data_IF_637110442840
#
_entry.id   IF_637110442840
#
_cell.length_a   1.000
_cell.length_b   1.000
_cell.length_c   1.000
_cell.angle_alpha   90.00
_cell.angle_beta   90.00
_cell.angle_gamma   90.00
#
_symmetry.space_group_name_H-M   'P 1'
#
loop_
_entity.id
_entity.type
_entity.pdbx_description
1 polymer ?
#
# COMPACT_ATOMS: atom_id res chain seq x y z
N UNK A 1 -2.10 8.46 16.82
CA UNK A 1 -3.06 9.04 15.27
C UNK A 1 -4.01 9.06 15.49
N UNK A 2 -4.57 9.03 13.98
CA UNK A 2 -6.47 9.51 14.14
C UNK A 2 -6.39 8.71 12.38
N UNK A 3 -7.32 8.57 11.92
CA UNK A 3 -7.90 8.29 10.93
C UNK A 3 -8.89 9.38 10.19
N UNK A 4 -9.16 9.61 8.90
CA UNK A 4 -10.19 10.71 8.51
C UNK A 4 -11.31 9.56 8.66
N UNK A 5 -12.51 10.87 9.11
CA UNK A 5 -13.81 10.32 9.14
C UNK A 5 -14.86 9.91 8.28
N UNK A 6 -14.41 10.28 7.20
CA UNK A 6 -14.98 10.03 5.66
C UNK A 6 -14.08 8.88 4.93
N UNK A 7 -14.03 7.51 5.17
CA UNK A 7 -13.58 6.83 4.52
C UNK A 7 -14.48 6.48 3.23
N UNK A 8 -13.67 6.73 2.27
CA UNK A 8 -13.93 5.80 0.97
C UNK A 8 -14.72 4.68 0.65
N UNK A 9 -15.82 4.12 0.23
CA UNK A 9 -16.25 2.59 0.35
C UNK A 9 -15.32 1.86 -0.94
N UNK A 10 -15.15 0.61 -0.53
CA UNK A 10 -14.46 -0.40 -1.49
C UNK A 10 -15.22 -0.73 -2.35
N UNK A 11 -14.62 -0.03 -3.46
CA UNK A 11 -15.30 -0.57 -4.93
C UNK A 11 -15.87 -2.70 -4.77
N UNK A 12 -17.37 -2.69 -5.27
CA UNK A 12 -17.37 -4.06 -5.35
C UNK A 12 -16.80 -4.78 -6.25
N UNK A 13 -16.06 -4.47 -7.32
CA UNK A 13 -15.50 -5.77 -7.99
C UNK A 13 -14.12 -5.92 -7.31
N UNK A 14 -13.56 -5.16 -6.44
CA UNK A 14 -12.91 -5.76 -5.61
C UNK A 14 -13.12 -6.65 -4.61
N UNK A 15 -13.95 -6.21 -3.97
CA UNK A 15 -14.76 -7.33 -2.84
C UNK A 15 -15.26 -8.62 -3.77
N UNK A 16 -15.64 -8.79 -4.75
CA UNK A 16 -15.65 -9.64 -5.22
C UNK A 16 -14.10 -10.75 -5.93
N UNK A 17 -13.77 -9.80 -6.18
CA UNK A 17 -12.54 -10.32 -6.64
C UNK A 17 -11.92 -11.29 -5.62
N UNK A 18 -11.70 -10.58 -4.06
CA UNK A 18 -11.50 -10.72 -2.56
C UNK A 18 -12.00 -12.06 -2.14
N UNK A 19 -13.16 -12.07 -2.17
CA UNK A 19 -13.85 -13.27 -1.82
C UNK A 19 -13.70 -14.42 -3.06
N UNK A 20 -13.37 -13.90 -4.30
CA UNK A 20 -13.60 -14.93 -5.23
C UNK A 20 -11.53 -16.06 -4.97
N UNK A 21 -10.91 -15.59 -5.03
CA UNK A 21 -9.53 -15.55 -4.23
C UNK A 21 -8.54 -14.98 -3.62
N UNK A 22 -8.47 -15.05 -2.33
CA UNK A 22 -7.97 -13.94 -1.48
C UNK A 22 -6.50 -14.25 -1.27
N UNK A 23 -6.46 -15.52 -1.74
CA UNK A 23 -4.89 -16.09 -1.87
C UNK A 23 -4.26 -15.10 -2.70
N UNK A 24 -4.69 -15.48 -4.35
CA UNK A 24 -4.63 -15.01 -5.44
C UNK A 24 -4.40 -13.35 -5.55
N UNK A 25 -4.78 -12.66 -4.58
CA UNK A 25 -4.94 -11.11 -4.11
C UNK A 25 -3.93 -10.78 -3.52
N UNK A 26 -3.69 -11.32 -2.61
CA UNK A 26 -2.88 -11.27 -1.46
C UNK A 26 -1.58 -11.59 -2.13
N UNK A 27 -1.48 -12.22 -3.27
CA UNK A 27 -0.30 -12.41 -4.21
C UNK A 27 0.07 -11.06 -5.35
N UNK A 28 -1.06 -11.40 -5.65
CA UNK A 28 -1.12 -9.74 -6.14
C UNK A 28 -0.52 -8.22 -5.62
N UNK A 29 -0.87 -7.98 -4.57
CA UNK A 29 -0.54 -7.59 -3.76
C UNK A 29 1.01 -7.33 -3.10
N UNK A 30 1.57 -8.91 -3.27
CA UNK A 30 2.82 -8.64 -3.13
C UNK A 30 4.07 -8.38 -4.63
N UNK A 31 3.21 -9.08 -5.02
CA UNK A 31 4.29 -8.90 -6.89
C UNK A 31 4.16 -7.47 -7.15
N UNK A 32 2.75 -6.09 -6.57
CA UNK A 32 2.80 -5.28 -6.61
C UNK A 32 3.83 -4.20 -5.76
N UNK A 33 4.17 -4.81 -4.67
CA UNK A 33 5.02 -4.50 -3.50
C UNK A 33 6.20 -4.63 -4.15
N UNK A 34 6.51 -5.64 -4.78
CA UNK A 34 7.88 -6.10 -5.18
C UNK A 34 8.59 -5.34 -6.62
N UNK A 35 7.32 -5.22 -7.43
CA UNK A 35 7.57 -4.06 -8.64
C UNK A 35 8.15 -2.19 -8.30
N UNK A 36 7.05 -1.99 -6.76
CA UNK A 36 7.55 -0.74 -5.95
C UNK A 36 8.45 -0.55 -6.21
N UNK A 37 9.18 -1.78 -4.78
CA UNK A 37 10.73 -2.05 -4.58
C UNK A 37 11.66 -1.65 -5.56
N UNK A 38 11.34 -2.48 -6.68
CA UNK A 38 12.17 -2.32 -7.80
C UNK A 38 12.19 -1.02 -8.32
N UNK A 39 11.34 -0.27 -8.36
CA UNK A 39 11.37 0.96 -9.07
C UNK A 39 12.32 2.09 -8.18
N UNK A 40 11.76 2.03 -7.20
CA UNK A 40 12.52 2.52 -5.83
C UNK A 40 14.46 2.39 -5.94
N UNK A 41 14.54 1.13 -5.92
CA UNK A 41 16.13 0.51 -5.97
C UNK A 41 16.50 1.02 -7.34
N UNK A 42 16.11 1.08 -8.53
CA UNK A 42 16.80 1.84 -9.33
C UNK A 42 16.71 3.18 -9.74
N UNK A 43 16.18 4.02 -8.66
CA UNK A 43 15.92 5.57 -8.54
C UNK A 43 15.11 6.28 -8.91
N UNK A 44 14.05 5.46 -9.35
CA UNK A 44 12.35 6.51 -9.47
C UNK A 44 12.28 6.90 -8.48
N UNK A 45 11.13 7.89 -8.49
CA UNK A 45 10.39 8.83 -7.91
C UNK A 45 9.34 8.02 -7.26
N UNK A 46 8.46 8.08 -5.91
CA UNK A 46 7.22 7.27 -5.31
C UNK A 46 6.32 7.42 -6.48
N UNK A 47 6.06 8.23 -7.14
CA UNK A 47 5.27 8.73 -7.92
C UNK A 47 5.70 7.25 -9.60
N UNK A 48 6.37 6.96 -9.58
CA UNK A 48 7.26 6.18 -10.72
C UNK A 48 6.83 4.46 -10.40
N UNK A 49 7.57 5.24 -9.02
CA UNK A 49 7.15 3.44 -7.85
C UNK A 49 5.75 2.88 -7.62
N UNK A 50 4.74 3.65 -7.65
CA UNK A 50 3.46 3.30 -7.71
C UNK A 50 2.97 3.20 -9.16
N UNK A 51 3.26 3.45 -10.03
CA UNK A 51 2.82 3.48 -11.17
C UNK A 51 3.49 1.91 -12.20
N UNK A 52 4.52 1.22 -11.23
CA UNK A 52 5.49 0.35 -11.86
C UNK A 52 3.92 -0.92 -10.50
N UNK A 53 4.05 -0.40 -9.83
CA UNK A 53 2.87 -1.40 -8.62
C UNK A 53 1.57 -1.53 -9.35
N UNK A 54 1.15 -0.22 -9.77
CA UNK A 54 -0.18 -0.27 -10.81
C UNK A 54 -0.39 -1.92 -11.83
N UNK A 55 1.28 -0.80 -12.81
CA UNK A 55 1.45 -1.65 -13.81
C UNK A 55 1.67 -3.34 -13.63
N UNK A 56 2.27 -4.12 -12.86
CA UNK A 56 2.08 -5.25 -12.48
C UNK A 56 0.30 -5.33 -11.72
N UNK A 57 -0.01 -5.18 -11.13
CA UNK A 57 -1.02 -5.64 -9.90
C UNK A 57 -2.81 -5.40 -11.37
N UNK A 58 -2.68 -4.39 -12.32
CA UNK A 58 -3.86 -4.18 -13.16
C UNK A 58 -4.04 -5.58 -13.97
N UNK A 59 -2.90 -5.70 -14.74
CA UNK A 59 -3.51 -7.04 -15.18
C UNK A 59 -4.14 -8.67 -14.09
N UNK A 60 -3.22 -8.62 -13.66
CA UNK A 60 -4.17 -9.95 -12.60
C UNK A 60 -4.81 -9.33 -11.79
N UNK A 61 -5.34 -8.23 -11.85
CA UNK A 61 -6.44 -7.85 -11.02
C UNK A 61 -7.98 -8.22 -12.31
N UNK A 62 -7.15 -7.46 -13.66
CA UNK A 62 -8.38 -7.43 -14.73
C UNK A 62 -8.49 -9.83 -15.10
N UNK A 63 -7.85 -10.09 -14.82
CA UNK A 63 -7.72 -11.58 -14.53
C UNK A 63 -8.85 -12.34 -13.71
N UNK A 64 -8.86 -11.45 -12.63
CA UNK A 64 -9.83 -11.85 -11.35
C UNK A 64 -10.94 -10.97 -11.80
N UNK A 65 -11.50 -10.03 -12.56
CA UNK A 65 -12.93 -9.30 -13.55
C UNK A 65 -12.95 -8.51 -12.75
N UNK A 66 -11.86 -7.46 -11.90
CA UNK A 66 -11.83 -6.21 -11.73
C UNK A 66 -11.65 -5.17 -13.15
N UNK A 67 -12.33 -4.37 -13.19
CA UNK A 67 -12.41 -3.47 -14.35
C UNK A 67 -10.86 -2.63 -13.93
N UNK A 68 -10.52 -2.15 -15.24
CA UNK A 68 -9.45 -0.90 -14.90
C UNK A 68 -10.04 0.23 -14.22
N UNK A 69 -11.17 0.45 -14.36
CA UNK A 69 -11.66 1.67 -13.95
C UNK A 69 -12.34 1.37 -13.07
N UNK A 70 -12.63 0.41 -12.26
CA UNK A 70 -12.33 0.08 -10.82
C UNK A 70 -11.45 -0.33 -9.77
N UNK A 71 -10.50 -0.79 -10.52
CA UNK A 71 -8.90 -0.89 -10.24
C UNK A 71 -8.56 0.59 -9.84
N UNK A 72 -8.40 1.69 -10.29
CA UNK A 72 -8.23 2.82 -10.65
C UNK A 72 -9.22 3.69 -9.22
N UNK A 73 -10.65 3.56 -9.27
CA UNK A 73 -10.95 3.71 -8.22
C UNK A 73 -10.96 3.08 -6.51
N UNK A 74 -10.46 1.85 -6.87
CA UNK A 74 -10.04 1.42 -5.68
C UNK A 74 -8.55 1.99 -5.18
N UNK A 75 -7.65 2.05 -6.38
CA UNK A 75 -5.75 2.58 -6.08
C UNK A 75 -6.16 4.52 -4.97
N UNK A 76 -7.22 5.20 -5.74
CA UNK A 76 -7.52 6.03 -5.02
C UNK A 76 -8.43 6.19 -3.60
N UNK A 77 -9.46 5.21 -3.48
CA UNK A 77 -10.15 5.12 -2.25
C UNK A 77 -8.63 4.32 -1.11
N UNK A 78 -7.86 3.84 -1.62
CA UNK A 78 -6.91 3.30 -0.71
C UNK A 78 -5.94 4.07 -0.35
N UNK A 79 -5.93 5.03 -1.42
CA UNK A 79 -5.10 6.29 -1.16
C UNK A 79 -5.41 7.43 -0.42
N UNK A 80 -6.83 7.83 -0.05
CA UNK A 80 -7.31 8.94 0.48
C UNK A 80 -7.47 7.87 2.02
N UNK A 81 -7.83 6.57 2.04
CA UNK A 81 -7.85 5.87 3.17
C UNK A 81 -6.57 5.79 3.90
N UNK A 82 -5.29 5.21 3.66
CA UNK A 82 -4.26 4.85 3.95
C UNK A 82 -3.35 6.02 4.00
N UNK A 83 -3.53 6.89 2.84
CA UNK A 83 -2.90 7.89 2.67
C UNK A 83 -3.37 9.07 4.08
N UNK A 84 -4.57 9.18 4.21
CA UNK A 84 -5.05 9.81 5.11
C UNK A 84 -4.80 9.51 6.87
N UNK A 85 -4.70 8.14 7.10
CA UNK A 85 -4.24 7.18 8.03
C UNK A 85 -2.22 7.92 8.34
N UNK A 86 -1.82 7.61 7.48
CA UNK A 86 -0.59 7.85 7.54
C UNK A 86 0.11 9.40 7.28
N UNK A 87 -1.15 10.37 6.39
CA UNK A 87 -0.35 11.52 7.59
C UNK A 87 -0.86 12.24 9.02
N UNK A 88 -1.67 11.03 9.69
CA UNK A 88 -2.18 11.73 10.84
C UNK A 88 -1.04 10.58 12.07
N UNK A 89 -0.19 9.61 11.16
CA UNK A 89 0.50 8.93 11.95
C UNK A 89 2.26 9.51 12.62
N UNK A 90 2.27 8.81 13.83
CA UNK A 90 3.61 9.57 14.22
C UNK A 90 4.39 9.47 13.28
N UNK A 91 5.54 10.77 13.31
CA UNK A 91 6.56 11.14 12.01
C UNK A 91 7.18 9.69 12.09
N UNK A 92 7.25 8.91 12.86
CA UNK A 92 8.18 7.79 13.47
C UNK A 92 8.16 6.32 13.29
N UNK A 93 7.26 6.08 12.87
CA UNK A 93 6.14 4.95 12.45
C UNK A 93 7.38 4.39 11.44
N UNK A 94 7.38 2.69 12.22
CA UNK A 94 8.30 1.92 11.30
C UNK A 94 7.21 1.40 10.55
N UNK A 95 7.53 -0.01 9.50
CA UNK A 95 7.35 -0.95 8.81
C UNK A 95 5.99 -1.38 9.80
N UNK A 96 5.95 -2.00 10.73
CA UNK A 96 5.00 -2.74 11.30
C UNK A 96 4.13 -1.69 12.01
N UNK A 97 4.08 -0.63 12.11
CA UNK A 97 2.91 0.78 12.81
C UNK A 97 2.60 0.98 11.45
N UNK A 98 3.22 1.41 9.86
CA UNK A 98 2.75 1.30 8.50
C UNK A 98 1.72 0.43 8.21
N UNK A 99 2.27 -0.84 8.52
CA UNK A 99 1.35 -2.32 8.05
C UNK A 99 -0.17 -2.47 8.70
N UNK A 100 0.32 -1.82 10.17
CA UNK A 100 -1.08 -1.37 11.27
C UNK A 100 -2.30 -0.37 10.30
N UNK A 101 -1.34 0.43 10.18
CA UNK A 101 -1.99 1.68 9.65
C UNK A 101 -2.98 0.81 7.99
N UNK A 102 -2.28 0.23 7.55
CA UNK A 102 -2.72 -0.17 5.99
C UNK A 102 -4.05 -1.07 6.77
N UNK A 103 -3.94 -2.43 7.14
CA UNK A 103 -5.15 -3.08 7.43
C UNK A 103 -6.61 -2.26 8.42
N UNK A 104 -5.95 -1.73 9.03
CA UNK A 104 -6.86 -0.58 9.67
C UNK A 104 -7.73 0.24 8.87
N UNK A 105 -7.39 0.80 7.83
CA UNK A 105 -7.46 1.75 6.76
C UNK A 105 -8.66 1.12 6.02
N UNK A 106 -8.21 -0.21 5.44
CA UNK A 106 -8.98 -1.25 4.92
C UNK A 106 -10.31 -1.83 5.23
N UNK A 107 -9.95 -2.23 6.61
CA UNK A 107 -11.20 -2.70 7.41
C UNK A 107 -12.06 -1.39 7.47
N UNK A 108 -11.56 -0.47 7.23
CA UNK A 108 -12.54 0.86 8.03
C UNK A 108 -13.16 1.11 6.70
N UNK A 109 -12.75 0.61 5.23
CA UNK A 109 -13.55 0.78 3.96
C UNK A 109 -14.44 -0.11 3.56
N UNK A 110 -14.52 -1.47 4.31
CA UNK A 110 -15.30 -2.66 4.44
C UNK A 110 -16.47 -2.30 4.69
N UNK A 111 -17.67 -2.56 4.39
CA UNK A 111 -18.99 -2.20 4.68
C UNK A 111 -19.33 -3.22 6.09
N UNK A 112 -20.41 -2.51 7.10
CA UNK A 112 -20.16 -2.99 8.73
C UNK A 112 -20.47 -4.20 8.33
N UNK A 113 -19.65 -5.54 9.12
CA UNK A 113 -19.95 -6.64 9.21
C UNK A 113 -19.12 -7.75 8.24
N UNK A 114 -18.37 -7.04 7.25
CA UNK A 114 -17.48 -7.65 6.03
C UNK A 114 -16.49 -7.62 6.98
N UNK A 115 -15.49 -8.81 7.09
CA UNK A 115 -13.70 -8.83 7.57
C UNK A 115 -13.03 -8.96 6.31
N UNK A 116 -11.98 -8.34 6.63
CA UNK A 116 -11.06 -8.59 5.19
C UNK A 116 -10.62 -9.94 5.44
N UNK A 117 -10.17 -10.71 4.32
CA UNK A 117 -9.66 -12.49 4.54
C UNK A 117 -8.56 -12.27 4.49
N UNK A 118 -8.07 -12.59 6.00
CA UNK A 118 -6.54 -13.02 6.62
C UNK A 118 -5.18 -12.77 5.81
N UNK A 119 -5.62 -13.67 4.71
CA UNK A 119 -4.41 -13.19 3.63
C UNK A 119 -3.67 -11.92 3.15
N UNK A 120 -5.01 -11.71 2.71
CA UNK A 120 -5.25 -9.60 2.36
C UNK A 120 -4.54 -9.13 3.35
N UNK A 121 -5.11 -9.45 4.63
CA UNK A 121 -5.09 -8.88 5.77
C UNK A 121 -3.19 -8.43 6.16
N UNK A 122 -2.74 -10.07 6.02
CA UNK A 122 -1.40 -10.31 6.27
C UNK A 122 -0.49 -9.60 5.48
N UNK A 123 -1.11 -9.68 3.85
CA UNK A 123 -0.31 -8.84 2.89
C UNK A 123 -0.17 -7.38 3.40
N UNK A 124 -1.42 -6.99 3.69
CA UNK A 124 -1.28 -4.80 4.04
C UNK A 124 -0.06 -4.88 5.11
N UNK A 125 -0.16 -5.93 6.29
CA UNK A 125 0.58 -5.74 7.47
C UNK A 125 2.02 -5.98 6.73
N UNK A 126 2.39 -6.70 5.57
CA UNK A 126 3.83 -6.97 5.26
C UNK A 126 4.53 -5.70 3.99
N UNK A 127 3.37 -5.31 3.36
CA UNK A 127 3.18 -4.04 2.28
C UNK A 127 3.72 -2.64 3.87
N UNK A 128 3.08 -2.90 4.48
CA UNK A 128 4.31 -1.96 5.68
C UNK A 128 5.35 -1.82 5.60
N UNK A 129 5.82 -2.79 6.12
CA UNK A 129 7.11 -3.33 5.96
C UNK A 129 7.90 -3.04 5.08
N UNK A 130 7.38 -3.48 3.66
CA UNK A 130 8.02 -3.49 2.55
C UNK A 130 8.64 -1.88 1.81
N UNK A 131 7.20 -1.03 2.35
CA UNK A 131 7.65 0.78 2.52
C UNK A 131 8.50 1.34 2.81
N UNK A 132 9.00 1.45 4.57
CA UNK A 132 9.65 0.87 5.10
C UNK A 132 11.23 0.69 5.06
N UNK A 133 11.08 -0.84 3.88
CA UNK A 133 12.40 -1.23 3.35
C UNK A 133 12.91 -0.51 2.31
N UNK A 134 11.78 0.02 1.88
CA UNK A 134 12.18 0.94 0.35
C UNK A 134 12.44 2.85 0.88
N UNK A 135 12.37 2.57 2.27
CA UNK A 135 12.92 3.97 2.69
C UNK A 135 11.75 5.11 2.63
N UNK A 136 10.76 4.38 2.39
CA UNK A 136 9.45 5.14 2.63
C UNK A 136 9.18 6.10 3.72
N UNK A 137 9.26 7.02 4.61
CA UNK A 137 8.75 7.90 5.39
C UNK A 137 6.80 7.67 5.32
N UNK A 138 6.07 7.92 6.62
CA UNK A 138 4.80 7.52 6.62
C UNK A 138 4.03 8.98 5.93
N UNK A 139 4.62 10.42 5.98
CA UNK A 139 4.15 11.43 5.97
C UNK A 139 4.76 11.25 4.18
N UNK A 140 5.45 11.09 3.41
CA UNK A 140 5.82 10.85 2.11
C UNK A 140 4.73 10.01 1.30
N UNK A 141 5.02 8.71 2.07
CA UNK A 141 3.68 8.09 1.79
C UNK A 141 2.60 8.92 1.37
N UNK A 142 2.00 9.38 2.57
CA UNK A 142 0.79 10.19 2.13
C UNK A 142 0.67 10.90 1.28
N UNK A 143 1.78 12.15 1.15
CA UNK A 143 1.72 13.13 0.72
C UNK A 143 1.53 12.53 -1.23
N UNK A 144 1.90 11.31 -1.43
CA UNK A 144 1.56 10.82 -2.67
C UNK A 144 0.51 9.77 -3.09
N UNK A 145 0.03 9.44 -2.21
CA UNK A 145 -0.89 8.62 -1.62
C UNK A 145 -2.17 9.07 -1.75
N UNK A 146 -2.88 10.37 -1.14
CA UNK A 146 -3.69 10.78 -1.14
C UNK A 146 -3.71 12.22 -2.29
N UNK A 147 -4.94 12.30 -2.99
CA UNK A 147 -5.46 13.07 -3.67
C UNK A 147 -4.65 14.34 -4.02
N UNK A 148 -4.66 15.64 -4.55
CA UNK A 148 -4.34 16.76 -3.79
C UNK A 148 -5.08 17.63 -2.92
N UNK A 149 -4.31 18.45 -2.26
CA UNK A 149 -5.47 19.29 -1.27
C UNK A 149 -6.27 20.17 -2.36
N UNK A 150 -7.90 19.91 -2.31
CA UNK A 150 -8.67 20.63 -2.51
C UNK A 150 -9.36 19.91 -3.89
N UNK A 151 -8.95 18.82 -4.30
CA UNK A 151 -9.48 17.99 -4.81
C UNK A 151 -10.05 16.71 -4.29
N UNK A 152 -11.36 16.07 -4.92
CA UNK A 152 -12.44 15.11 -5.09
C UNK A 152 -11.71 14.27 -3.98
N UNK A 153 -11.67 13.69 -2.80
CA UNK A 153 -11.51 12.91 -2.31
C UNK A 153 -10.20 12.76 -1.16
N UNK A 154 -9.80 13.72 -1.31
CA UNK A 154 -8.88 14.58 -0.34
C UNK A 154 -9.43 14.62 0.83
N UNK A 155 -8.69 13.95 1.90
CA UNK A 155 -9.71 13.52 3.47
C UNK A 155 -9.72 14.41 4.35
N UNK A 156 -8.40 15.91 4.11
CA UNK A 156 -8.83 16.72 5.17
C UNK A 156 -9.33 18.12 4.71
N UNK A 157 -10.04 18.90 5.59
CA UNK A 157 -10.40 20.07 5.40
C UNK A 157 -8.72 20.98 5.00
N UNK A 158 -9.49 22.03 3.65
CA UNK A 158 -8.39 22.78 2.96
C UNK A 158 -9.12 24.45 3.39
N UNK A 159 -8.44 25.12 3.38
CA UNK A 159 -8.29 26.74 3.37
C UNK A 159 -8.97 27.03 2.37
N UNK A 160 -9.01 28.65 2.34
CA UNK A 160 -9.81 29.16 1.05
C UNK A 160 -8.56 29.21 0.17
N UNK A 161 -7.16 29.14 0.15
CA UNK A 161 -6.25 29.22 -0.93
C UNK A 161 -6.24 27.38 -1.86
N UNK A 162 -6.72 26.78 -0.92
CA UNK A 162 -7.40 25.08 -1.40
C UNK A 162 -5.73 24.20 -0.85
N UNK A 163 -5.00 24.81 0.47
CA UNK A 163 -3.87 24.10 1.47
C UNK A 163 -4.83 23.60 2.24
N UNK A 164 -4.25 22.37 2.62
CA UNK A 164 -4.47 21.73 4.26
C UNK A 164 -4.20 21.60 4.95
N UNK A 165 -4.86 22.34 5.57
CA UNK A 165 -5.32 23.12 7.10
C UNK A 165 -4.47 22.25 8.31
N UNK A 166 -4.50 20.44 7.87
CA UNK A 166 -4.19 19.72 9.17
C UNK A 166 -2.65 19.37 8.84
N UNK A 167 -1.74 19.57 9.65
CA UNK A 167 -0.12 19.14 9.12
C UNK A 167 0.26 17.63 9.52
N UNK A 168 1.00 17.48 8.92
CA UNK A 168 1.41 16.25 8.82
C UNK A 168 1.87 15.69 10.53
N UNK A 169 1.32 14.27 10.65
CA UNK A 169 1.22 13.79 12.05
C UNK A 169 0.88 14.77 13.09
N UNK A 170 0.22 15.52 13.08
CA UNK A 170 -0.70 16.93 14.26
C UNK A 170 -2.13 16.62 14.43
N UNK A 171 -2.60 14.99 14.62
CA UNK A 171 -3.83 15.28 14.79
C UNK A 171 -4.55 15.95 15.84
N UNK A 172 -4.00 16.41 16.60
CA UNK A 172 -4.83 17.38 16.97
C UNK A 172 -5.52 18.36 16.69
N UNK A 173 -4.75 19.56 15.59
CA UNK A 173 -4.74 20.20 14.54
C UNK A 173 -6.31 19.93 13.60
N UNK A 174 -6.43 18.71 13.83
CA UNK A 174 -7.50 18.05 12.83
C UNK A 174 -8.91 18.59 13.54
N UNK A 175 -9.80 19.30 12.95
CA UNK A 175 -11.20 19.31 13.28
C UNK A 175 -11.92 18.34 14.06
N UNK A 176 -12.29 17.76 14.74
CA UNK A 176 -13.02 16.74 15.73
C UNK A 176 -14.11 15.92 14.70
N UNK A 177 -14.88 16.28 13.94
CA UNK A 177 -15.84 16.29 12.97
C UNK A 177 -15.21 15.92 11.41
N UNK A 178 -13.65 15.68 11.10
CA UNK A 178 -12.79 15.14 10.28
C UNK A 178 -12.69 14.10 10.85
N UNK A 179 -12.25 13.66 11.57
CA UNK A 179 -11.26 12.88 11.92
C UNK A 179 -12.01 11.81 13.29
N UNK A 180 -11.62 10.47 13.31
CA UNK A 180 -11.97 9.10 13.98
C UNK A 180 -11.04 8.67 14.65
N UNK A 181 -11.10 8.08 15.73
CA UNK A 181 -9.86 7.00 16.21
C UNK A 181 -9.68 5.53 15.35
N UNK A 182 -8.66 4.97 15.23
CA UNK A 182 -8.58 3.89 15.02
C UNK A 182 -9.34 2.32 15.85
N UNK A 183 -9.62 1.66 14.90
CA UNK A 183 -10.46 0.62 15.81
C UNK A 183 -10.03 0.24 16.63
N UNK A 184 -11.31 -0.03 18.37
CA UNK A 184 -10.39 -0.28 19.76
C UNK A 184 -9.89 -2.19 19.25
N UNK A 185 -10.24 -2.63 18.41
CA UNK A 185 -9.74 -3.84 18.20
C UNK A 185 -8.83 -4.37 16.72
N UNK A 186 -8.38 -3.56 16.16
CA UNK A 186 -7.44 -3.40 15.17
C UNK A 186 -6.47 -2.98 15.37
N UNK A 187 -4.87 -3.63 14.03
CA UNK A 187 -4.34 -3.76 14.21
C UNK A 187 -3.70 -2.32 15.16
N UNK A 188 -3.89 -1.33 14.69
CA UNK A 188 -3.07 0.10 15.64
C UNK A 188 -3.57 -0.36 16.84
N UNK A 189 -4.32 -0.71 17.29
CA UNK A 189 -5.35 -1.08 18.97
C UNK A 189 -4.15 -2.46 19.66
N UNK A 190 -3.41 -2.91 18.69
CA UNK A 190 -2.89 -4.43 18.89
C UNK A 190 -1.23 -3.52 19.43
N UNK A 191 -0.73 -2.71 18.58
CA UNK A 191 0.36 -2.43 18.41
C UNK A 191 0.26 -0.85 19.46
N UNK A 192 -0.90 -0.56 20.00
CA UNK A 192 -1.19 0.23 21.01
C UNK A 192 0.28 1.70 21.38
N UNK A 193 0.54 2.34 22.17
CA UNK A 193 1.01 3.36 22.12
C UNK A 193 1.31 4.58 21.31
N UNK A 194 1.62 5.26 20.70
CA UNK A 194 1.48 6.31 20.32
C UNK A 194 0.60 5.94 18.70
N UNK A 195 0.90 4.29 18.21
CA UNK A 195 -0.64 3.99 17.22
C UNK A 195 -2.20 4.50 18.04
N UNK A 196 -2.21 4.66 19.13
CA UNK A 196 -4.00 4.97 19.27
C UNK A 196 -3.83 6.24 20.33
N UNK A 197 -5.04 7.24 20.09
CA UNK A 197 -4.84 8.40 20.42
C UNK A 197 -4.50 8.60 22.07
N UNK A 198 -4.38 9.56 23.03
CA UNK A 198 -4.14 9.19 24.31
C UNK A 198 -5.42 9.25 24.78
N UNK A 199 -5.46 9.31 26.15
CA UNK A 199 -6.26 8.88 26.93
C UNK A 199 -7.17 10.03 27.20
N UNK A 200 -8.18 9.97 26.56
CA UNK A 200 -9.14 11.29 26.72
C UNK A 200 -9.59 11.80 25.64
N UNK A 201 -8.44 11.47 24.69
CA UNK A 201 -8.87 11.95 22.94
C UNK A 201 -7.79 13.30 22.72
N UNK A 202 -8.16 14.03 21.84
CA UNK A 202 -7.30 15.40 21.52
C UNK A 202 -8.14 16.06 21.93
N UNK A 203 -7.60 17.40 22.39
CA UNK A 203 -8.04 19.10 22.25
C UNK A 203 -8.55 19.43 20.70
N UNK A 204 -9.47 18.80 20.32
CA UNK A 204 -8.88 19.47 18.64
C UNK A 204 -9.94 20.55 18.55
N UNK A 205 -9.27 21.72 17.78
CA UNK A 205 -9.43 22.97 17.45
C UNK A 205 -10.75 22.67 16.59
N UNK A 206 -11.77 23.85 16.79
CA UNK A 206 -12.63 24.19 15.64
C UNK A 206 -12.79 24.48 14.14
N UNK A 207 -13.52 23.79 13.40
CA UNK A 207 -13.03 24.31 11.67
C UNK A 207 -12.81 25.80 11.57
N UNK A 208 -11.90 26.24 11.09
CA UNK A 208 -11.85 27.51 10.61
C UNK A 208 -12.83 28.16 9.86
N UNK A 209 -13.44 29.39 9.61
CA UNK A 209 -14.97 29.31 8.73
C UNK A 209 -14.92 29.44 7.76
N UNK A 210 -13.75 29.81 7.08
CA UNK A 210 -12.96 29.77 5.47
C UNK A 210 -12.50 28.36 5.45
N UNK A 211 -12.29 27.43 6.21
CA UNK A 211 -11.81 25.78 5.93
C UNK A 211 -12.87 25.71 5.79
N UNK A 212 -13.20 24.58 4.06
CA UNK A 212 -14.10 23.40 3.82
C UNK A 212 -13.74 22.11 3.53
N UNK A 213 -14.30 21.02 3.66
CA UNK A 213 -13.63 19.87 3.20
C UNK A 213 -13.89 20.16 1.73
N UNK A 214 -13.07 19.13 1.12
CA UNK A 214 -13.26 18.80 -0.11
C UNK A 214 -14.21 18.13 -0.83
N UNK A 215 -14.84 18.34 -2.29
CA UNK A 215 -15.94 17.61 -2.18
C UNK A 215 -15.55 15.78 -2.27
N UNK A 216 -16.51 14.95 -1.59
CA UNK A 216 -16.02 13.69 -1.73
C UNK A 216 -15.58 12.86 -2.95
N UNK A 217 -15.22 11.73 -3.39
CA UNK A 217 -14.83 11.28 -4.27
C UNK A 217 -16.15 10.85 -4.87
N UNK A 218 -16.11 11.37 -5.83
CA UNK A 218 -17.41 10.78 -6.95
C UNK A 218 -17.62 9.64 -7.18
N UNK A 219 -18.79 8.66 -6.83
CA UNK A 219 -18.98 7.35 -7.15
C UNK A 219 -19.42 7.24 -9.18
N UNK A 220 -19.03 8.47 -9.75
CA UNK A 220 -19.46 8.29 -10.93
C UNK A 220 -18.52 8.19 -12.14
N UNK A 221 -17.48 7.84 -11.74
CA UNK A 221 -16.61 7.55 -12.63
C UNK A 221 -16.65 5.86 -12.84
N UNK A 222 -17.72 5.23 -13.02
CA UNK A 222 -18.85 4.17 -13.47
C UNK A 222 -19.94 4.04 -14.71
N UNK A 223 -19.85 5.43 -14.52
CA UNK A 223 -20.77 6.11 -15.74
C UNK A 223 -20.71 7.69 -16.70
N UNK A 224 -19.69 8.36 -16.04
CA UNK A 224 -19.15 9.00 -17.77
C UNK A 224 -17.44 9.24 -17.30
N UNK A 225 -17.18 9.17 -18.46
CA UNK A 225 -16.04 9.87 -18.97
C UNK A 225 -14.37 9.14 -18.50
N UNK A 226 -13.67 8.68 -18.89
CA UNK A 226 -12.17 8.78 -19.18
C UNK A 226 -11.34 9.73 -18.05
N UNK A 227 -11.60 9.97 -17.47
CA UNK A 227 -10.91 10.48 -15.88
C UNK A 227 -9.37 9.87 -15.48
N UNK A 228 -9.37 9.01 -15.48
CA UNK A 228 -8.40 8.37 -14.76
C UNK A 228 -6.55 8.98 -15.90
N UNK A 229 -6.33 8.48 -17.06
CA UNK A 229 -5.46 8.83 -18.17
C UNK A 229 -5.17 10.38 -18.27
N UNK A 230 -6.44 11.25 -17.60
CA UNK A 230 -6.53 12.86 -18.41
C UNK A 230 -5.60 13.39 -17.01
N UNK A 231 -5.68 12.89 -15.94
CA UNK A 231 -5.71 13.89 -14.70
C UNK A 231 -3.99 13.26 -14.62
N UNK A 232 -3.64 11.89 -15.05
CA UNK A 232 -2.01 11.87 -15.39
C UNK A 232 -1.52 12.52 -16.09
N UNK A 233 -1.99 12.70 -17.44
CA UNK A 233 -2.01 13.80 -18.49
C UNK A 233 -1.88 15.12 -18.66
N UNK A 234 -2.81 15.50 -17.39
CA UNK A 234 -2.04 17.22 -17.07
C UNK A 234 -1.26 17.55 -16.32
N UNK A 235 -1.09 16.45 -15.23
CA UNK A 235 0.23 16.52 -14.03
C UNK A 235 1.18 16.70 -14.61
N UNK A 236 1.35 16.47 -16.56
CA UNK A 236 2.38 15.94 -17.20
C UNK A 236 3.68 17.60 -18.18
N UNK A 237 2.55 18.51 -18.57
CA UNK A 237 3.11 19.83 -18.70
C UNK A 237 3.59 19.50 -20.12
N UNK A 238 3.03 18.84 -20.88
CA UNK A 238 3.47 18.65 -22.02
C UNK A 238 3.04 19.48 -23.28
N UNK A 239 3.59 19.69 -24.38
CA UNK A 239 2.77 21.27 -24.74
C UNK A 239 1.94 20.61 -25.51
N UNK A 240 0.69 21.49 -25.50
CA UNK A 240 -0.40 21.69 -26.65
C UNK A 240 -0.04 21.41 -28.16
N UNK A 241 -0.66 19.81 -28.44
CA UNK A 241 -0.62 19.45 -29.74
C UNK A 241 -1.57 19.37 -30.25
N UNK A 242 -1.56 20.20 -31.27
CA UNK A 242 -2.45 21.01 -32.05
C UNK A 242 -3.17 19.75 -33.02
N UNK A 243 -4.21 19.53 -33.28
CA UNK A 243 -4.98 18.15 -33.34
C UNK A 243 -5.03 18.04 -35.09
N UNK A 244 -3.86 18.17 -35.71
CA UNK A 244 -3.75 18.37 -37.07
C UNK A 244 -2.55 17.82 -37.60
N UNK A 245 -2.25 16.50 -37.16
CA UNK A 245 -1.54 15.16 -37.66
C UNK A 245 -1.36 14.54 -37.24
N UNK A 246 -2.39 13.14 -38.22
CA UNK A 246 -2.61 11.85 -38.06
C UNK A 246 -1.51 10.91 -38.04
N UNK A 247 -1.52 9.76 -37.17
CA UNK A 247 -1.25 8.93 -37.32
C UNK A 247 0.39 8.25 -37.53
N UNK A 248 1.04 7.50 -36.04
CA UNK A 248 1.61 6.75 -36.12
C UNK A 248 1.66 5.85 -34.62
N UNK A 249 1.16 4.70 -35.02
CA UNK A 249 1.32 3.76 -33.42
C UNK A 249 2.66 3.14 -33.49
N UNK A 250 3.44 3.32 -32.65
CA UNK A 250 4.94 2.57 -32.31
C UNK A 250 5.60 2.48 -30.91
N UNK A 251 4.61 3.05 -30.09
CA UNK A 251 4.94 2.94 -28.72
C UNK A 251 4.86 1.80 -28.30
N UNK A 252 4.11 1.08 -28.04
CA UNK A 252 3.82 -0.48 -27.30
C UNK A 252 4.81 -1.44 -28.02
N UNK A 253 4.76 -1.60 -29.09
CA UNK A 253 5.86 -2.56 -29.56
C UNK A 253 6.95 -2.92 -29.29
N UNK A 254 7.44 -1.02 -28.76
CA UNK A 254 8.98 -0.97 -28.38
C UNK A 254 9.55 -1.25 -27.19
N UNK A 255 8.77 -1.54 -25.85
CA UNK A 255 8.70 -1.70 -24.57
C UNK A 255 8.65 -3.44 -24.80
N UNK A 256 7.88 -3.93 -25.65
CA UNK A 256 7.40 -5.71 -25.86
C UNK A 256 8.84 -5.84 -25.86
N UNK A 257 9.26 -5.09 -27.02
CA UNK A 257 10.24 -6.07 -27.74
C UNK A 257 11.92 -5.54 -27.11
N UNK A 258 12.18 -4.42 -26.58
CA UNK A 258 13.54 -4.51 -25.13
C UNK A 258 13.35 -5.69 -24.19
N UNK A 259 11.99 -6.16 -23.76
CA UNK A 259 11.71 -7.03 -22.49
C UNK A 259 12.14 -8.40 -23.14
N UNK A 260 12.12 -8.72 -24.22
CA UNK A 260 11.95 -10.09 -25.12
C UNK A 260 13.87 -10.35 -25.45
N UNK A 261 14.27 -9.24 -26.58
CA UNK A 261 15.95 -9.09 -26.00
C UNK A 261 16.71 -9.46 -25.07
N UNK A 262 15.92 -8.57 -23.69
CA UNK A 262 16.90 -9.20 -22.66
C UNK A 262 17.00 -10.07 -22.35
N UNK A 263 15.69 -11.04 -22.58
CA UNK A 263 15.60 -12.97 -22.32
C UNK A 263 16.66 -13.46 -23.09
N UNK A 264 17.10 -13.08 -24.12
CA UNK A 264 17.64 -13.81 -24.93
C UNK A 264 19.17 -14.03 -24.67
N UNK A 265 19.54 -12.57 -24.16
CA UNK A 265 21.28 -12.38 -24.15
C UNK A 265 21.73 -13.08 -22.44
N UNK A 266 21.14 -13.24 -21.81
CA UNK A 266 20.80 -14.52 -20.21
C UNK A 266 21.31 -15.64 -20.73
N UNK A 267 21.14 -16.61 -21.87
CA UNK A 267 21.71 -17.66 -22.24
C UNK A 267 22.86 -18.03 -22.14
N UNK A 268 23.21 -18.64 -21.28
CA UNK A 268 24.16 -19.70 -21.52
C UNK A 268 25.22 -19.81 -20.04
N UNK A 269 25.12 -20.46 -18.75
CA UNK A 269 25.78 -20.92 -18.33
C UNK A 269 25.86 -22.62 -17.76
N UNK A 270 27.10 -23.35 -18.09
CA UNK A 270 26.62 -24.78 -18.23
C UNK A 270 26.72 -25.62 -16.69
N UNK A 271 25.45 -26.57 -16.99
CA UNK A 271 25.59 -27.21 -16.30
C UNK A 271 26.70 -28.04 -15.30
N UNK A 272 26.44 -28.47 -13.96
CA UNK A 272 27.54 -29.05 -13.84
C UNK A 272 27.54 -30.54 -13.89
N UNK A 273 28.41 -30.83 -14.26
CA UNK A 273 28.57 -32.53 -15.10
C UNK A 273 28.53 -33.65 -12.91
N UNK A 274 27.96 -35.12 -13.44
CA UNK A 274 27.96 -35.60 -12.62
C UNK A 274 28.58 -36.18 -11.67
N UNK A 275 28.48 -36.18 -10.25
CA UNK A 275 29.03 -37.18 -9.29
C UNK A 275 27.90 -38.53 -9.04
N UNK A 276 28.58 -39.35 -9.33
CA UNK A 276 27.98 -41.16 -9.87
C UNK A 276 27.74 -41.38 -7.80
N UNK A 277 26.83 -42.42 -7.90
CA UNK A 277 26.76 -43.29 -7.02
C UNK A 277 27.29 -44.50 -6.60
N UNK A 278 27.59 -44.91 -5.44
CA UNK A 278 28.20 -46.07 -4.63
C UNK A 278 29.56 -46.54 -4.80
N UNK A 279 29.99 -47.84 -3.88
CA UNK A 279 29.21 -48.07 -3.16
C UNK A 279 29.44 -47.84 -1.32
N UNK A 280 29.07 -48.69 -0.59
CA UNK A 280 28.72 -48.87 0.97
C UNK A 280 30.13 -49.77 1.92
N UNK A 281 30.78 -49.41 2.38
CA UNK A 281 31.82 -50.15 3.46
C UNK A 281 31.52 -49.65 4.81
N UNK A 282 30.45 -49.95 5.93
CA UNK A 282 31.05 -51.19 6.92
C UNK A 282 32.60 -50.80 8.28
N UNK A 283 32.28 -50.08 8.71
CA UNK A 283 33.16 -50.01 9.85
C UNK A 283 33.19 -49.74 11.18
N UNK A 284 32.09 -50.55 12.31
CA UNK A 284 31.84 -50.30 13.21
C UNK A 284 32.94 -49.30 14.51
N UNK A 285 32.49 -48.88 15.68
CA UNK A 285 33.24 -49.24 16.61
C UNK A 285 32.95 -48.21 17.51
N UNK A 286 31.93 -47.97 18.30
CA UNK A 286 31.80 -48.18 20.14
C UNK A 286 32.02 -47.09 20.51
N UNK A 287 30.63 -46.48 21.43
CA UNK A 287 30.83 -46.32 23.01
C UNK A 287 31.34 -44.94 23.18
N UNK A 288 30.68 -44.39 24.20
CA UNK A 288 29.58 -44.09 24.97
C UNK A 288 29.32 -42.59 25.80
N UNK A 289 28.05 -42.69 26.07
CA UNK A 289 27.40 -42.18 27.26
C UNK A 289 27.88 -41.26 27.68
N UNK A 290 27.48 -40.25 28.24
CA UNK A 290 26.88 -39.60 29.75
C UNK A 290 26.55 -38.47 29.07
N UNK A 291 24.45 -37.94 29.94
CA UNK A 291 24.27 -37.59 30.44
C UNK A 291 24.65 -36.47 31.54
N UNK A 292 25.34 -35.61 31.57
CA UNK A 292 25.43 -34.66 32.50
C UNK A 292 24.18 -33.89 33.15
N UNK A 293 23.53 -34.39 34.16
CA UNK A 293 22.64 -33.87 34.96
C UNK A 293 22.59 -32.26 35.25
N UNK A 294 20.87 -31.75 35.55
CA UNK A 294 20.68 -30.49 35.74
C UNK A 294 21.23 -30.67 37.65
N UNK A 295 22.37 -29.62 37.70
CA UNK A 295 21.82 -28.89 39.20
C UNK A 295 21.21 -28.02 39.78
N UNK A 296 20.08 -28.30 40.99
CA UNK A 296 19.44 -27.67 41.39
C UNK A 296 19.76 -27.44 42.53
N UNK A 297 20.80 -26.89 43.26
CA UNK A 297 21.65 -26.08 44.86
C UNK A 297 22.06 -25.19 44.56
N UNK A 298 21.78 -24.02 44.22
CA UNK A 298 22.96 -22.80 44.88
C UNK A 298 21.50 -21.93 45.89
N UNK A 299 21.44 -22.15 46.81
CA UNK A 299 20.76 -21.62 47.60
C UNK A 299 21.45 -20.34 48.49
N UNK A 300 20.36 -19.74 49.07
CA UNK A 300 20.37 -18.77 50.18
C UNK A 300 21.97 -17.85 50.10
N UNK A 301 20.86 -16.60 50.67
CA UNK A 301 21.70 -15.13 51.05
C UNK A 301 20.60 -14.22 50.80
#
# INVERSE_FOLDING_TARGET
MMFPMQMPEMPQEIMDAVAADPGAFATALGQGMEAFQGAMSDGGDMGAAFEAMGDVMGPVMEGMGVSPEAFDAAGDAFGAAIGGGMHMAPADCGGPEMGAIMQDAVDMMMPEGTDVPAPVHDALGDMGQAFADAGCAPHDMAGEMMPPPGDAGFPFPCDAAGDCIVPPGDPAAAPADCVQAPPMDGACADMGGAMMPPEGGYDHAPMPMDAVMPPPMDNIILQSDAGGLDALSDALGGPAVDPAAGDMGGGVDAAIGAALDSAMEQGGAPAPDGATAGPAEDMGAESADEAQEVDPSAGMG
#
